data_IF_512619321901
#
_entry.id   IF_512619321901
#
_cell.length_a   1.000
_cell.length_b   1.000
_cell.length_c   1.000
_cell.angle_alpha   90.00
_cell.angle_beta   90.00
_cell.angle_gamma   90.00
#
_symmetry.space_group_name_H-M   'P 1'
#
loop_
_entity.id
_entity.type
_entity.pdbx_description
1 polymer ?
#
# COMPACT_ATOMS: atom_id res chain seq x y z
N UNK A 1 -3.79 -10.33 -6.38
CA UNK A 1 -3.56 -9.37 -5.19
C UNK A 1 -2.92 -10.51 -3.87
N UNK A 2 -3.33 -11.71 -3.43
CA UNK A 2 -3.01 -12.53 -2.18
C UNK A 2 -1.17 -12.16 -2.39
N UNK A 3 -1.06 -12.59 -3.68
CA UNK A 3 0.52 -12.58 -3.82
C UNK A 3 1.55 -11.36 -3.66
N UNK A 4 0.67 -10.34 -4.22
CA UNK A 4 1.37 -8.87 -3.55
C UNK A 4 1.29 -8.41 -2.15
N UNK A 5 0.11 -9.22 -1.64
CA UNK A 5 0.57 -8.64 0.15
C UNK A 5 1.41 -9.59 0.05
N UNK A 6 1.70 -10.43 0.11
CA UNK A 6 2.17 -11.70 1.00
C UNK A 6 4.05 -10.95 0.50
N UNK A 7 4.16 -10.26 -0.88
CA UNK A 7 5.09 -10.33 -1.21
C UNK A 7 5.94 -8.86 -0.14
N UNK A 8 5.04 -8.32 0.31
CA UNK A 8 5.13 -6.73 0.88
C UNK A 8 5.62 -7.58 2.19
N UNK A 9 4.58 -8.42 2.71
CA UNK A 9 5.16 -9.23 4.41
C UNK A 9 6.67 -9.82 3.94
N UNK A 10 7.10 -10.64 2.83
CA UNK A 10 8.28 -10.80 2.77
C UNK A 10 9.57 -9.76 2.20
N UNK A 11 9.18 -8.80 1.78
CA UNK A 11 10.01 -7.57 1.64
C UNK A 11 10.41 -7.32 3.46
N UNK A 12 9.48 -7.00 3.96
CA UNK A 12 9.76 -6.78 5.56
C UNK A 12 10.61 -7.83 6.03
N UNK A 13 10.32 -8.88 6.20
CA UNK A 13 11.51 -10.16 6.60
C UNK A 13 13.00 -10.01 6.49
N UNK A 14 12.77 -9.49 4.71
CA UNK A 14 13.77 -9.37 4.12
C UNK A 14 14.86 -7.77 4.31
N UNK A 15 14.05 -7.20 5.52
CA UNK A 15 14.78 -5.63 5.55
C UNK A 15 14.77 -5.08 4.68
N UNK A 16 13.96 -5.57 3.17
CA UNK A 16 13.73 -4.70 1.92
C UNK A 16 12.98 -3.31 2.21
N UNK A 17 13.20 -2.24 3.02
CA UNK A 17 12.34 -1.27 4.00
C UNK A 17 11.77 -0.28 2.64
N UNK A 18 12.54 0.08 1.34
CA UNK A 18 11.61 0.50 0.61
C UNK A 18 11.14 0.26 -0.77
N UNK A 19 11.30 -0.97 -0.65
CA UNK A 19 9.87 -2.10 -1.82
C UNK A 19 8.83 -2.52 -0.74
N UNK A 20 9.09 -2.41 0.52
CA UNK A 20 7.91 -2.65 1.12
C UNK A 20 7.05 -1.31 1.85
N UNK A 21 7.64 -0.39 1.93
CA UNK A 21 6.49 0.86 1.92
C UNK A 21 5.80 1.06 0.52
N UNK A 22 6.82 1.41 -0.48
CA UNK A 22 6.21 1.22 -1.61
C UNK A 22 5.31 0.37 -2.09
N UNK A 23 5.47 -1.00 -1.98
CA UNK A 23 4.48 -1.60 -2.28
C UNK A 23 2.57 -1.42 -1.51
N UNK A 24 2.99 -1.13 -0.06
CA UNK A 24 2.14 -0.86 0.86
C UNK A 24 1.02 0.82 0.49
N UNK A 25 2.21 1.88 -0.04
CA UNK A 25 1.36 2.95 -0.59
C UNK A 25 0.65 2.43 -1.64
N UNK A 26 0.90 1.44 -2.63
CA UNK A 26 0.10 1.35 -3.75
C UNK A 26 -1.32 0.26 -3.43
N UNK A 27 -1.37 0.11 -2.21
CA UNK A 27 -2.34 -0.81 -1.62
C UNK A 27 -3.55 -0.10 -1.89
N UNK A 28 -4.12 1.42 -1.58
CA UNK A 28 -5.15 1.82 -1.21
C UNK A 28 -5.96 2.38 -3.12
N UNK A 29 -4.72 2.59 -3.90
CA UNK A 29 -5.21 2.74 -5.55
C UNK A 29 -5.22 1.31 -6.12
N UNK A 30 -4.82 0.12 -5.84
CA UNK A 30 -4.80 -1.04 -6.36
C UNK A 30 -6.39 -1.61 -6.11
N UNK A 31 -6.90 -1.05 -4.65
CA UNK A 31 -8.03 -1.68 -4.18
C UNK A 31 -9.00 -0.60 -3.98
N UNK A 32 -8.57 0.60 -4.63
CA UNK A 32 -10.06 1.45 -5.33
C UNK A 32 -10.01 1.28 -6.66
N UNK A 33 -9.04 1.05 -7.15
CA UNK A 33 -9.08 0.51 -9.03
C UNK A 33 -10.14 -0.28 -8.75
N UNK A 34 -10.13 -1.60 -8.17
CA UNK A 34 -10.57 -3.25 -8.28
C UNK A 34 -11.96 -2.51 -7.40
N UNK A 35 -12.20 -1.98 -6.95
CA UNK A 35 -13.75 -1.94 -6.37
C UNK A 35 -14.21 -0.42 -6.89
N UNK A 36 -13.94 -0.22 -8.23
CA UNK A 36 -14.11 0.43 -8.99
C UNK A 36 -15.18 0.73 -10.11
N UNK A 37 -16.45 0.89 -10.78
CA UNK A 37 -17.26 0.83 -11.35
C UNK A 37 -16.41 1.00 -13.62
N UNK A 38 -15.23 1.78 -13.43
CA UNK A 38 -14.27 2.04 -14.15
C UNK A 38 -13.10 1.44 -14.18
N UNK A 39 -13.03 0.51 -13.27
CA UNK A 39 -11.30 0.08 -12.88
C UNK A 39 -10.10 0.62 -12.92
N UNK A 40 -10.47 1.96 -12.49
CA UNK A 40 -9.22 3.07 -12.48
C UNK A 40 -9.54 3.61 -10.79
N UNK A 41 -7.89 3.86 -10.65
CA UNK A 41 -7.77 4.82 -8.83
C UNK A 41 -8.16 6.19 -9.12
N UNK A 42 -8.36 7.14 -8.38
CA UNK A 42 -8.31 8.50 -8.29
C UNK A 42 -8.05 8.65 -6.99
N UNK A 43 -7.30 9.85 -6.59
CA UNK A 43 -7.26 10.54 -5.29
C UNK A 43 -8.43 10.46 -4.44
N UNK A 44 -9.61 10.84 -4.82
CA UNK A 44 -10.80 10.59 -4.11
C UNK A 44 -10.93 8.63 -3.24
N UNK A 45 -10.42 8.07 -4.86
CA UNK A 45 -10.96 6.61 -4.53
C UNK A 45 -9.59 6.42 -3.28
N UNK A 46 -8.64 6.93 -3.29
CA UNK A 46 -7.41 6.48 -2.06
C UNK A 46 -7.27 7.12 -1.13
N UNK A 47 -7.89 8.25 -0.89
CA UNK A 47 -8.37 8.86 0.28
C UNK A 47 -9.53 8.18 1.17
N UNK A 48 -10.72 7.69 0.26
CA UNK A 48 -11.79 7.29 0.89
C UNK A 48 -11.50 5.55 1.31
N UNK A 49 -10.71 4.90 0.16
CA UNK A 49 -10.17 3.82 1.03
C UNK A 49 -9.21 3.52 2.02
N UNK A 50 -8.39 4.99 2.39
CA UNK A 50 -7.55 4.49 3.14
C UNK A 50 -8.06 4.88 4.41
N UNK A 51 -9.35 5.69 4.86
CA UNK A 51 -9.99 6.34 5.83
C UNK A 51 -10.93 5.27 6.27
N UNK A 52 -11.59 4.66 5.26
CA UNK A 52 -12.39 3.45 6.07
C UNK A 52 -11.50 2.36 6.50
N UNK A 53 -10.11 1.82 5.92
CA UNK A 53 -9.96 0.41 6.28
C UNK A 53 -8.28 0.67 6.81
N UNK A 54 -7.56 1.74 6.73
CA UNK A 54 -5.95 2.03 7.45
C UNK A 54 -6.09 3.04 8.32
N UNK A 55 -6.59 4.01 8.16
CA UNK A 55 -7.26 5.32 9.43
C UNK A 55 -6.25 5.06 10.64
N UNK A 56 -6.91 3.65 11.24
CA UNK A 56 -6.74 3.22 12.35
C UNK A 56 -4.97 2.71 12.81
N UNK A 57 -4.32 2.83 11.67
CA UNK A 57 -2.79 2.48 11.75
C UNK A 57 -2.07 3.72 12.13
N UNK A 58 -2.52 4.46 11.92
CA UNK A 58 -1.94 5.99 12.33
C UNK A 58 -3.11 6.86 12.39
N UNK A 59 -3.57 7.36 13.48
CA UNK A 59 -4.70 8.32 13.92
C UNK A 59 -4.40 10.09 12.83
N UNK A 60 -2.59 10.24 13.20
CA UNK A 60 -2.04 11.69 12.85
C UNK A 60 -2.03 11.53 11.38
N UNK A 61 -2.39 9.81 10.48
CA UNK A 61 -2.16 10.20 9.07
C UNK A 61 -3.73 10.08 8.53
N UNK A 62 -4.21 11.56 8.03
CA UNK A 62 -5.09 11.54 7.25
C UNK A 62 -4.96 10.88 5.99
N UNK A 63 -6.35 10.77 4.76
CA UNK A 63 -6.22 9.92 3.95
C UNK A 63 -5.56 10.97 2.60
N UNK A 64 -5.64 12.37 2.87
CA UNK A 64 -5.02 13.26 2.15
C UNK A 64 -3.51 12.99 2.11
N UNK A 65 -3.57 13.49 3.31
CA UNK A 65 -1.44 13.52 3.89
C UNK A 65 -1.09 11.96 3.45
N UNK A 66 -1.24 10.90 3.30
CA UNK A 66 -0.88 9.48 2.89
C UNK A 66 -1.21 9.13 1.43
N UNK A 67 -2.22 10.20 0.96
CA UNK A 67 -2.31 10.30 -0.76
C UNK A 67 -0.80 11.25 -1.47
N UNK A 68 -0.73 12.19 -0.49
CA UNK A 68 0.57 13.17 -0.83
C UNK A 68 1.70 12.50 -0.61
N UNK A 69 1.80 11.80 0.72
CA UNK A 69 3.16 11.19 0.93
C UNK A 69 3.48 9.99 -0.07
N UNK A 70 2.11 9.11 -0.51
CA UNK A 70 2.27 8.41 -1.61
C UNK A 70 3.38 8.40 -2.91
N UNK A 71 2.74 10.16 -3.32
CA UNK A 71 2.73 10.46 -4.61
C UNK A 71 4.33 11.07 -4.42
N UNK A 72 4.48 11.98 -3.35
CA UNK A 72 6.23 12.11 -3.31
C UNK A 72 7.19 11.37 -3.38
N UNK A 73 6.83 10.06 -2.68
CA UNK A 73 8.16 9.06 -2.30
C UNK A 73 8.03 8.62 -3.69
N UNK A 74 6.78 7.98 -4.44
CA UNK A 74 6.84 6.92 -5.49
C UNK A 74 7.28 7.84 -7.06
N UNK A 75 6.85 9.10 -6.73
CA UNK A 75 7.11 9.81 -8.47
C UNK A 75 8.49 10.64 -8.22
N UNK A 76 8.87 11.13 -7.40
CA UNK A 76 9.80 12.53 -6.68
C UNK A 76 11.14 11.32 -5.80
N UNK A 77 10.97 10.62 -5.30
CA UNK A 77 12.05 9.80 -4.04
C UNK A 77 11.87 11.03 -2.77
N UNK A 78 10.84 11.42 -2.61
CA UNK A 78 10.98 12.26 -1.35
C UNK A 78 10.14 12.43 -0.25
N UNK A 79 10.37 12.67 0.85
CA UNK A 79 8.98 12.41 1.83
C UNK A 79 8.96 13.64 2.56
N UNK A 80 9.07 14.79 1.67
CA UNK A 80 8.47 16.10 1.78
C UNK A 80 6.97 16.31 0.45
N UNK A 81 5.81 16.92 1.01
CA UNK A 81 5.22 17.83 0.43
C UNK A 81 4.93 19.15 1.00
N UNK A 82 5.07 19.98 0.59
CA UNK A 82 4.76 21.64 0.89
C UNK A 82 2.95 21.93 1.37
N UNK A 83 2.69 20.87 1.19
CA UNK A 83 0.44 20.81 0.65
C UNK A 83 0.35 19.78 1.86
N UNK A 84 1.82 18.89 2.66
CA UNK A 84 1.12 18.06 3.76
C UNK A 84 1.41 18.91 5.01
N UNK A 85 0.48 18.13 5.83
CA UNK A 85 0.35 18.71 7.18
C UNK A 85 1.67 18.78 8.20
N UNK A 86 2.42 17.78 7.59
CA UNK A 86 3.96 17.39 8.00
C UNK A 86 4.74 18.05 7.23
N UNK A 87 5.78 18.45 7.41
CA UNK A 87 6.97 18.67 6.94
C UNK A 87 7.75 17.54 6.30
N UNK A 88 7.41 16.41 6.82
CA UNK A 88 8.02 15.57 6.38
C UNK A 88 7.59 14.17 7.39
N UNK A 89 7.82 13.45 6.50
CA UNK A 89 7.52 11.39 7.46
C UNK A 89 8.73 10.70 7.35
N UNK A 90 8.90 10.64 8.51
CA UNK A 90 9.78 9.94 8.87
C UNK A 90 9.57 8.06 9.21
N UNK A 91 10.31 7.47 8.80
CA UNK A 91 9.90 5.63 8.88
C UNK A 91 11.21 5.13 9.78
N UNK A 92 11.19 4.78 11.21
CA UNK A 92 11.84 4.06 11.88
C UNK A 92 12.21 2.42 11.52
N UNK A 93 13.36 2.21 11.69
CA UNK A 93 13.34 0.56 11.30
C UNK A 93 12.95 -0.23 12.98
N UNK A 94 12.42 -1.39 12.52
CA UNK A 94 12.16 -2.12 13.50
C UNK A 94 13.36 -2.29 14.40
N UNK A 95 13.85 -2.52 15.60
CA UNK A 95 14.36 -2.60 16.60
C UNK A 95 15.57 -1.83 16.59
N UNK A 96 15.91 -0.57 15.60
CA UNK A 96 16.56 0.33 15.53
C UNK A 96 16.55 1.10 16.97
N UNK A 97 15.69 0.83 17.62
CA UNK A 97 15.62 1.17 19.21
C UNK A 97 15.15 0.80 20.29
N UNK A 98 15.67 1.23 21.49
CA UNK A 98 14.75 0.37 22.57
C UNK A 98 13.57 0.60 22.73
N UNK A 99 12.74 1.73 22.35
CA UNK A 99 11.20 1.70 22.56
C UNK A 99 10.94 1.85 20.87
N UNK A 100 9.20 1.35 20.81
CA UNK A 100 8.72 1.59 19.49
C UNK A 100 8.24 3.20 19.20
N UNK A 101 8.91 3.56 18.36
CA UNK A 101 8.40 5.05 17.90
C UNK A 101 7.16 4.84 16.34
N UNK A 102 6.06 4.80 16.85
CA UNK A 102 4.68 4.92 16.05
C UNK A 102 3.92 5.93 16.12
N UNK A 103 3.50 6.43 14.88
CA UNK A 103 2.55 7.45 15.11
C UNK A 103 2.63 8.25 16.01
N UNK A 104 3.85 9.52 15.98
CA UNK A 104 4.20 10.31 16.72
C UNK A 104 4.25 11.83 16.27
N UNK A 105 4.34 12.62 16.94
CA UNK A 105 4.94 13.84 16.12
C UNK A 105 6.12 14.83 16.55
N UNK A 106 6.87 14.82 15.68
CA UNK A 106 8.91 14.63 16.50
C UNK A 106 8.79 16.34 16.21
N UNK A 107 8.22 17.20 16.98
CA UNK A 107 8.27 18.66 16.26
C UNK A 107 7.63 18.76 15.09
N UNK A 108 8.15 18.92 13.39
CA UNK A 108 7.18 19.05 12.72
C UNK A 108 6.92 17.76 11.93
N UNK A 109 7.62 16.96 12.33
CA UNK A 109 7.37 15.54 11.21
C UNK A 109 6.50 14.50 11.81
N UNK A 110 6.17 13.75 11.07
CA UNK A 110 5.15 12.69 11.30
C UNK A 110 6.27 11.32 11.34
N UNK A 111 6.31 10.75 12.69
CA UNK A 111 7.42 9.65 12.89
C UNK A 111 6.17 8.37 13.04
N UNK A 112 6.73 7.25 12.33
CA UNK A 112 6.21 5.96 12.09
C UNK A 112 6.97 5.11 12.04
N UNK A 113 7.11 3.76 12.41
CA UNK A 113 7.47 2.35 12.76
C UNK A 113 6.96 1.66 11.36
N UNK A 114 7.82 1.76 10.56
CA UNK A 114 7.97 0.96 8.96
C UNK A 114 7.16 -0.12 9.04
N UNK A 115 7.59 -1.33 10.00
CA UNK A 115 6.78 -2.54 9.88
C UNK A 115 5.47 -2.29 10.53
N UNK A 116 4.62 -1.60 11.36
CA UNK A 116 3.77 -1.01 11.82
C UNK A 116 2.85 -1.14 10.88
N UNK A 117 3.63 -0.11 10.31
CA UNK A 117 2.92 0.43 8.99
C UNK A 117 2.38 -0.09 7.70
N UNK A 118 3.76 -0.66 7.51
CA UNK A 118 3.42 -2.27 6.11
C UNK A 118 2.59 -2.78 6.54
N UNK A 119 2.33 -4.06 7.28
CA UNK A 119 2.24 -4.70 8.23
C UNK A 119 0.05 -4.24 8.29
N UNK A 120 0.09 -2.98 8.43
CA UNK A 120 -1.32 -2.33 8.94
C UNK A 120 -1.86 -2.33 7.66
N UNK A 121 -1.64 -1.93 6.46
CA UNK A 121 -1.63 -1.95 5.38
C UNK A 121 -2.29 -2.88 4.34
N UNK A 122 -1.34 -4.04 4.40
CA UNK A 122 -1.60 -5.30 4.10
C UNK A 122 -2.68 -6.04 5.31
N UNK A 123 -2.52 -5.58 6.16
CA UNK A 123 -4.43 -6.24 7.62
C UNK A 123 -5.29 -5.55 6.57
N UNK A 124 -5.46 -4.31 6.08
CA UNK A 124 -6.47 -3.52 5.89
C UNK A 124 -6.70 -3.98 4.35
N UNK A 125 -6.07 -4.25 3.72
CA UNK A 125 -5.70 -5.08 2.12
C UNK A 125 -6.71 -6.12 2.27
N UNK A 126 -6.50 -7.25 3.06
CA UNK A 126 -7.04 -8.18 3.46
C UNK A 126 -8.38 -8.23 3.95
N UNK A 127 -8.74 -7.30 5.01
CA UNK A 127 -9.97 -7.13 5.49
C UNK A 127 -11.10 -6.68 4.22
N UNK A 128 -10.44 -5.55 3.58
CA UNK A 128 -10.96 -5.39 2.64
C UNK A 128 -11.68 -6.45 1.08
N UNK A 129 -10.69 -7.53 1.22
CA UNK A 129 -10.69 -8.35 0.21
C UNK A 129 -11.59 -9.11 0.84
N UNK A 130 -11.99 -9.63 1.88
CA UNK A 130 -12.79 -10.50 2.83
C UNK A 130 -14.41 -9.47 2.18
N UNK A 131 -14.60 -8.40 1.97
CA UNK A 131 -15.76 -7.55 1.73
C UNK A 131 -16.04 -7.93 0.41
N UNK A 132 -14.77 -7.89 -0.89
CA UNK A 132 -15.19 -7.82 -1.91
C UNK A 132 -14.90 -8.92 -3.51
N UNK A 133 -14.38 -10.39 -2.55
CA UNK A 133 -13.74 -10.44 -3.67
C UNK A 133 -14.64 -11.81 -3.69
N UNK A 134 -15.74 -12.12 -3.53
CA UNK A 134 -16.71 -12.66 -4.24
C UNK A 134 -17.65 -11.79 -5.14
N UNK A 135 -17.55 -10.91 -5.16
CA UNK A 135 -18.27 -9.63 -6.01
C UNK A 135 -18.23 -9.75 -7.64
N UNK A 136 -18.81 -9.73 -8.72
CA UNK A 136 -18.76 -9.52 -9.97
C UNK A 136 -18.03 -8.84 -10.58
N UNK A 137 -18.32 -7.64 -9.74
CA UNK A 137 -17.41 -6.10 -9.98
C UNK A 137 -16.13 -6.67 -9.96
N UNK A 138 -15.48 -6.85 -8.65
CA UNK A 138 -14.23 -7.39 -8.11
C UNK A 138 -13.53 -8.37 -9.03
N UNK A 139 -14.50 -9.43 -9.31
CA UNK A 139 -13.56 -10.57 -10.33
C UNK A 139 -13.50 -9.92 -11.61
N UNK A 140 -14.27 -9.04 -11.82
CA UNK A 140 -14.17 -8.28 -13.44
C UNK A 140 -13.17 -7.42 -13.48
N UNK A 141 -13.13 -6.64 -12.76
CA UNK A 141 -11.46 -6.06 -13.14
C UNK A 141 -10.47 -6.93 -12.55
N UNK A 142 -10.15 -7.62 -11.74
CA UNK A 142 -9.18 -7.96 -11.38
C UNK A 142 -8.71 -9.18 -12.37
N UNK A 143 -9.38 -9.52 -13.36
CA UNK A 143 -9.17 -9.74 -14.57
C UNK A 143 -7.61 -9.11 -15.41
N UNK A 144 -7.52 -8.48 -15.22
CA UNK A 144 -6.56 -6.96 -15.63
C UNK A 144 -5.64 -7.16 -14.50
N UNK A 145 -5.56 -7.76 -13.46
CA UNK A 145 -4.42 -7.24 -12.49
C UNK A 145 -3.17 -7.56 -12.81
N UNK A 146 -2.26 -7.11 -12.48
CA UNK A 146 -0.85 -7.84 -12.54
C UNK A 146 -0.38 -8.81 -11.64
N UNK A 147 -0.31 -10.42 -12.17
CA UNK A 147 -0.24 -11.55 -11.10
C UNK A 147 0.66 -12.40 -11.87
N UNK A 148 0.98 -13.34 -10.77
CA UNK A 148 2.12 -14.10 -11.80
C UNK A 148 1.54 -15.38 -12.35
N UNK A 149 2.00 -15.87 -13.57
CA UNK A 149 1.13 -17.04 -14.03
C UNK A 149 2.32 -18.35 -14.15
N UNK A 150 2.35 -19.33 -12.95
CA UNK A 150 3.78 -20.51 -12.75
C UNK A 150 3.80 -20.76 -14.07
N UNK A 151 3.00 -21.21 -15.46
CA UNK A 151 3.34 -22.29 -15.93
C UNK A 151 3.47 -21.63 -17.40
N UNK A 152 3.12 -20.39 -17.37
CA UNK A 152 3.58 -19.18 -18.45
C UNK A 152 1.75 -18.52 -18.61
N UNK A 153 1.35 -17.93 -19.69
CA UNK A 153 0.65 -16.79 -20.30
C UNK A 153 0.16 -17.64 -21.95
N UNK A 154 -0.48 -18.77 -21.93
CA UNK A 154 -0.88 -18.84 -23.21
C UNK A 154 -2.05 -18.10 -23.53
N UNK A 155 -1.75 -17.42 -25.18
CA UNK A 155 -0.95 -18.12 -26.33
C UNK A 155 0.32 -17.56 -26.31
N UNK A 156 1.07 -16.26 -24.89
CA UNK A 156 2.17 -15.39 -25.80
C UNK A 156 3.51 -16.31 -25.08
N UNK A 157 2.97 -16.80 -24.21
CA UNK A 157 4.50 -17.85 -23.13
C UNK A 157 4.06 -19.05 -22.81
N UNK A 158 4.35 -20.13 -22.97
CA UNK A 158 3.68 -21.24 -22.20
C UNK A 158 5.19 -22.57 -21.53
N UNK A 159 5.12 -23.08 -20.32
CA UNK A 159 5.38 -23.98 -19.87
C UNK A 159 6.91 -22.98 -19.25
N UNK A 160 6.97 -22.08 -18.81
CA UNK A 160 7.62 -20.95 -17.87
C UNK A 160 7.30 -19.78 -17.21
N UNK A 161 7.57 -19.19 -15.67
CA UNK A 161 6.56 -18.56 -14.87
C UNK A 161 6.69 -17.34 -16.11
N UNK A 162 5.91 -16.68 -15.78
CA UNK A 162 5.56 -15.28 -16.27
C UNK A 162 4.82 -13.98 -15.14
N UNK A 163 5.04 -12.49 -15.40
CA UNK A 163 4.31 -12.06 -14.66
C UNK A 163 3.47 -10.90 -16.09
N UNK A 164 1.89 -10.71 -15.80
CA UNK A 164 1.07 -10.04 -16.74
C UNK A 164 -0.02 -9.55 -15.70
#
# INVERSE_FOLDING_TARGET
MKDLLDQIESALDANLYFLALAGSLLIPDICGAAGSKNGRSSREKYINWFAKYASNICPFLSGEDCWRFRCSLLHQGSSQDERSSYCRVLFIEPTATTNVFHCNVLNDALNIDIRIFCLGMVAAARRWLGEVEGTELFKRNMRKFMQRYPNGLAPYIVGVPVIS
#
